data_IF_475034259500
#
_entry.id   IF_475034259500
#
_cell.length_a   1.000
_cell.length_b   1.000
_cell.length_c   1.000
_cell.angle_alpha   90.00
_cell.angle_beta   90.00
_cell.angle_gamma   90.00
#
_symmetry.space_group_name_H-M   'P 1'
#
loop_
_entity.id
_entity.type
_entity.pdbx_description
1 polymer ?
#
# COMPACT_ATOMS: atom_id res chain seq x y z
N UNK A 1 2.37 -22.43 11.38
CA UNK A 1 1.39 -21.19 11.37
C UNK A 1 -0.14 -21.92 11.29
N UNK A 2 -1.05 -20.99 12.65
CA UNK A 2 -1.96 -20.79 13.07
C UNK A 2 -2.91 -20.19 11.61
N UNK A 3 -4.20 -20.79 11.18
CA UNK A 3 -5.05 -20.38 10.67
C UNK A 3 -5.78 -19.28 10.94
N UNK A 4 -6.70 -18.37 10.65
CA UNK A 4 -7.24 -17.66 11.05
C UNK A 4 -8.44 -18.18 11.47
N UNK A 5 -8.53 -17.48 13.19
CA UNK A 5 -9.54 -17.62 13.83
C UNK A 5 -10.67 -16.61 13.92
N UNK A 6 -11.72 -17.74 13.50
CA UNK A 6 -12.82 -17.34 12.96
C UNK A 6 -13.79 -17.11 14.25
N UNK A 7 -13.52 -16.74 15.36
CA UNK A 7 -14.00 -16.67 16.50
C UNK A 7 -13.74 -14.80 16.81
N UNK A 8 -12.73 -14.42 16.39
CA UNK A 8 -12.36 -13.15 16.47
C UNK A 8 -13.15 -12.10 15.67
N UNK A 9 -13.61 -11.16 17.08
CA UNK A 9 -14.84 -10.19 16.60
C UNK A 9 -14.04 -9.37 15.59
N UNK A 10 -14.25 -8.63 14.85
CA UNK A 10 -14.16 -7.82 13.78
C UNK A 10 -13.83 -6.27 14.31
N UNK A 11 -12.75 -5.77 13.81
CA UNK A 11 -11.76 -4.49 14.17
C UNK A 11 -11.33 -4.16 13.23
N UNK A 12 -12.50 -2.68 13.08
CA UNK A 12 -12.33 -1.73 11.88
C UNK A 12 -10.64 -1.24 12.48
N UNK A 13 -9.92 -1.05 11.39
CA UNK A 13 -8.46 -0.72 10.85
C UNK A 13 -8.71 0.66 10.79
N UNK A 14 -7.23 1.44 11.40
CA UNK A 14 -7.48 2.97 10.18
C UNK A 14 -6.54 2.64 9.61
N UNK A 15 -6.70 2.84 8.33
CA UNK A 15 -6.12 3.27 6.95
C UNK A 15 -5.93 4.33 6.85
N UNK A 16 -4.81 4.58 5.89
CA UNK A 16 -4.24 5.92 4.67
C UNK A 16 -4.17 5.36 3.92
N UNK A 17 -4.36 6.05 2.95
CA UNK A 17 -4.19 5.92 1.59
C UNK A 17 -3.25 6.71 0.33
N UNK A 18 -1.83 6.10 -0.01
CA UNK A 18 -1.60 7.14 -0.30
C UNK A 18 -0.86 6.33 -2.35
N UNK A 19 -0.90 7.59 -2.90
CA UNK A 19 -1.20 7.57 -4.57
C UNK A 19 0.44 8.20 -4.96
N UNK A 20 0.85 6.76 -5.49
CA UNK A 20 2.25 7.56 -5.95
C UNK A 20 2.01 7.80 -7.70
N UNK A 21 1.86 9.14 -8.41
CA UNK A 21 1.80 9.34 -9.95
C UNK A 21 2.22 10.99 -9.82
N UNK A 22 2.85 10.72 -11.06
CA UNK A 22 3.92 11.76 -11.61
C UNK A 22 2.47 12.56 -12.30
N UNK A 23 1.43 11.92 -12.86
CA UNK A 23 0.62 12.68 -13.76
C UNK A 23 -1.20 12.50 -12.83
N UNK A 24 -1.38 11.88 -12.37
CA UNK A 24 -2.87 11.94 -11.57
C UNK A 24 -2.92 13.31 -10.44
N UNK A 25 -3.96 13.56 -10.42
CA UNK A 25 -4.61 14.73 -9.39
C UNK A 25 -5.79 13.82 -8.57
N UNK A 26 -6.09 13.67 -7.19
CA UNK A 26 -6.96 13.51 -6.32
C UNK A 26 -8.25 12.91 -7.46
N UNK A 27 -8.89 13.60 -7.63
CA UNK A 27 -10.04 13.52 -8.86
C UNK A 27 -9.44 12.56 -9.86
N UNK A 28 -8.44 12.55 -10.46
CA UNK A 28 -8.26 11.71 -11.66
C UNK A 28 -7.12 10.50 -11.23
N UNK A 29 -7.13 10.55 -9.66
CA UNK A 29 -6.86 9.02 -9.29
C UNK A 29 -7.84 7.77 -8.69
N UNK A 30 -7.90 7.31 -9.96
CA UNK A 30 -8.93 6.23 -9.90
C UNK A 30 -8.57 5.10 -8.97
N UNK A 31 -7.16 4.65 -8.92
CA UNK A 31 -6.79 3.68 -8.24
C UNK A 31 -6.68 3.61 -7.04
N UNK A 32 -6.54 4.93 -6.25
CA UNK A 32 -6.38 5.16 -4.89
C UNK A 32 -8.08 5.78 -4.83
N UNK A 33 -8.85 6.24 -5.27
CA UNK A 33 -10.08 6.01 -5.45
C UNK A 33 -10.85 4.28 -4.75
N UNK A 34 -10.68 3.37 -5.60
CA UNK A 34 -11.00 2.14 -5.73
C UNK A 34 -10.66 1.24 -4.29
N UNK A 35 -9.35 1.83 -4.03
CA UNK A 35 -8.73 1.74 -2.33
C UNK A 35 -9.62 2.13 -1.59
N UNK A 36 -9.93 2.84 -1.68
CA UNK A 36 -10.68 4.14 -0.63
C UNK A 36 -12.04 3.39 -0.53
N UNK A 37 -12.90 3.03 -1.79
CA UNK A 37 -14.15 2.12 -2.11
C UNK A 37 -14.07 0.99 -1.14
N UNK A 38 -13.16 0.02 -1.53
CA UNK A 38 -13.14 -1.22 -0.56
C UNK A 38 -12.64 -1.31 0.88
N UNK A 39 -11.92 -0.02 0.99
CA UNK A 39 -11.39 -0.28 2.61
C UNK A 39 -12.91 0.43 3.79
N UNK A 40 -13.68 1.11 2.98
CA UNK A 40 -15.01 1.62 2.92
C UNK A 40 -15.72 0.44 3.52
N UNK A 41 -16.03 -0.23 2.18
CA UNK A 41 -17.13 -1.40 1.97
C UNK A 41 -16.90 -2.49 3.15
N UNK A 42 -15.14 -2.51 3.46
CA UNK A 42 -14.69 -3.52 4.08
C UNK A 42 -15.28 -3.07 5.91
N UNK A 43 -15.69 -2.06 5.71
CA UNK A 43 -16.32 -1.31 7.22
C UNK A 43 -14.42 -1.02 7.74
N UNK A 44 -13.77 -0.41 7.19
CA UNK A 44 -12.48 0.24 8.13
C UNK A 44 -12.79 1.46 7.78
N UNK A 45 -12.03 2.15 8.39
CA UNK A 45 -11.68 3.35 8.34
C UNK A 45 -10.56 4.35 7.86
N UNK A 46 -11.14 5.66 6.46
CA UNK A 46 -10.35 5.88 6.18
C UNK A 46 -9.77 7.07 6.70
N UNK A 47 -8.44 7.03 7.36
CA UNK A 47 -8.12 8.11 8.44
C UNK A 47 -7.59 9.21 7.47
N UNK A 48 -6.52 9.14 6.24
CA UNK A 48 -6.30 10.03 5.60
C UNK A 48 -5.68 9.46 3.68
N UNK A 49 -5.97 10.54 3.31
CA UNK A 49 -5.78 9.98 1.56
C UNK A 49 -4.83 11.18 1.40
N UNK A 50 -3.55 10.73 0.72
CA UNK A 50 -2.50 11.71 -0.08
C UNK A 50 -2.04 11.18 -1.71
N UNK A 51 -1.73 11.95 -2.45
CA UNK A 51 -0.93 11.87 -3.88
C UNK A 51 0.17 12.77 -3.93
N UNK A 52 1.21 11.84 -3.97
CA UNK A 52 2.46 12.42 -3.96
C UNK A 52 3.14 12.56 -5.47
N UNK A 53 4.00 12.70 -6.13
CA UNK A 53 4.92 11.82 -7.30
C UNK A 53 5.88 11.01 -7.08
N UNK A 54 6.50 10.82 -7.77
CA UNK A 54 7.36 9.33 -8.04
C UNK A 54 8.39 10.28 -7.56
N UNK A 55 8.82 10.46 -6.20
CA UNK A 55 10.69 11.06 -5.93
C UNK A 55 10.49 10.02 -4.78
N UNK A 56 11.68 10.02 -4.22
CA UNK A 56 11.68 9.31 -3.13
C UNK A 56 11.42 10.28 -2.01
N UNK A 57 12.14 10.79 -1.88
CA UNK A 57 11.87 11.83 -0.42
C UNK A 57 10.60 12.19 -0.28
N UNK A 58 9.95 12.64 -1.38
CA UNK A 58 8.17 12.59 -1.41
C UNK A 58 7.34 11.79 -0.80
N UNK A 59 7.25 10.20 -1.51
CA UNK A 59 6.95 9.26 -0.83
C UNK A 59 6.96 9.30 0.45
N UNK A 60 8.60 9.12 0.66
CA UNK A 60 9.27 8.46 2.28
C UNK A 60 8.64 9.83 3.39
N UNK A 61 8.40 10.85 3.16
CA UNK A 61 8.63 11.97 3.87
C UNK A 61 6.94 11.84 4.47
N UNK A 62 5.76 11.38 3.36
CA UNK A 62 4.95 11.47 3.73
C UNK A 62 4.52 9.65 4.55
N UNK A 63 4.92 9.29 4.04
CA UNK A 63 4.81 7.68 4.73
C UNK A 63 5.67 7.91 6.38
N UNK A 64 6.50 8.52 6.66
CA UNK A 64 7.14 9.19 7.77
C UNK A 64 5.99 9.93 8.82
N UNK A 65 5.17 10.75 8.11
CA UNK A 65 4.52 11.41 8.58
C UNK A 65 3.58 10.37 9.24
N UNK A 66 3.00 9.74 9.05
CA UNK A 66 1.50 8.74 9.10
C UNK A 66 2.20 7.88 10.02
N UNK A 67 3.62 7.65 9.49
CA UNK A 67 4.13 6.19 11.04
C UNK A 67 3.61 7.13 12.40
N UNK A 68 4.25 8.13 12.47
CA UNK A 68 3.84 9.06 13.73
C UNK A 68 2.53 8.98 14.23
N UNK A 69 1.49 9.08 13.54
CA UNK A 69 0.49 8.98 13.94
C UNK A 69 -0.14 7.58 14.57
N UNK A 70 -0.34 6.78 15.79
CA UNK A 70 -0.59 5.49 16.39
C UNK A 70 -2.18 5.15 15.84
N UNK A 71 -2.78 6.26 15.26
CA UNK A 71 -4.62 5.83 15.14
C UNK A 71 -3.72 5.20 13.70
N UNK A 72 -3.04 5.08 12.73
CA UNK A 72 -3.04 4.77 11.43
C UNK A 72 -2.37 3.64 11.57
N UNK A 73 -3.15 2.36 11.26
CA UNK A 73 -2.75 1.09 11.44
C UNK A 73 -2.47 0.12 9.96
N UNK A 74 -2.64 0.56 9.19
CA UNK A 74 -2.30 0.60 7.57
C UNK A 74 -2.01 1.63 6.61
N UNK A 75 -1.20 1.36 6.20
CA UNK A 75 -0.73 2.17 4.65
C UNK A 75 -1.11 1.52 3.54
N UNK A 76 -1.95 1.85 3.14
CA UNK A 76 -2.11 1.31 1.59
C UNK A 76 -1.60 2.21 0.68
N UNK A 77 -0.59 1.45 -0.53
CA UNK A 77 0.09 2.44 -1.50
C UNK A 77 -0.34 1.75 -2.72
N UNK A 78 -0.38 2.32 -3.94
CA UNK A 78 -0.52 2.63 -5.13
C UNK A 78 0.69 3.33 -6.08
N UNK A 79 1.08 2.67 -7.37
CA UNK A 79 1.62 3.17 -8.09
C UNK A 79 3.30 3.14 -7.84
N UNK A 80 4.23 3.42 -9.06
CA UNK A 80 5.67 3.48 -8.54
C UNK A 80 6.03 1.75 -8.53
N UNK A 81 5.62 0.98 -9.40
CA UNK A 81 6.14 -0.58 -8.00
C UNK A 81 7.04 -1.21 -9.98
N UNK A 82 6.69 -0.62 -10.89
CA UNK A 82 7.51 -1.14 -12.11
C UNK A 82 8.89 -1.26 -12.16
N UNK A 83 9.30 -1.31 -13.55
CA UNK A 83 10.74 -0.84 -14.15
C UNK A 83 11.44 0.35 -14.52
N UNK A 84 10.65 1.54 -14.64
CA UNK A 84 10.99 2.37 -15.10
C UNK A 84 11.34 3.23 -13.99
N UNK A 85 12.88 4.32 -14.54
CA UNK A 85 13.03 4.99 -13.81
C UNK A 85 12.72 5.86 -12.96
N UNK A 86 11.00 6.53 -13.01
CA UNK A 86 9.89 7.09 -11.77
C UNK A 86 9.20 5.99 -11.48
N UNK A 87 9.96 4.48 -11.29
CA UNK A 87 8.89 4.27 -10.23
C UNK A 87 9.71 3.70 -8.87
N UNK A 88 9.74 4.21 -7.91
CA UNK A 88 10.60 4.40 -6.77
C UNK A 88 9.90 4.04 -5.46
N UNK A 89 8.68 4.04 -5.74
CA UNK A 89 8.23 3.09 -4.45
C UNK A 89 8.79 2.44 -3.75
N UNK A 90 9.38 1.32 -4.07
CA UNK A 90 10.23 0.32 -3.57
C UNK A 90 11.24 0.48 -2.42
N UNK A 91 12.02 1.47 -3.51
CA UNK A 91 12.88 2.24 -2.98
C UNK A 91 12.72 3.19 -1.99
N UNK A 92 11.95 3.73 -2.11
CA UNK A 92 11.39 4.84 -0.94
C UNK A 92 10.75 4.04 0.41
N UNK A 93 10.33 3.04 0.40
CA UNK A 93 9.24 2.79 1.55
C UNK A 93 10.52 1.39 2.17
N UNK A 94 10.76 0.64 1.60
CA UNK A 94 11.37 -0.86 1.52
C UNK A 94 13.23 -0.05 3.13
N UNK A 95 13.53 0.85 2.99
CA UNK A 95 14.08 1.17 4.02
C UNK A 95 13.85 1.42 5.33
N UNK A 96 12.86 1.91 5.50
CA UNK A 96 11.73 1.65 6.60
C UNK A 96 10.78 0.62 7.23
N UNK A 97 10.79 -0.71 6.68
CA UNK A 97 10.27 -1.69 6.60
C UNK A 97 11.50 -2.54 7.71
N UNK A 98 11.02 -2.89 8.98
CA UNK A 98 11.47 -3.49 9.82
C UNK A 98 11.70 -4.98 9.56
N UNK A 99 10.60 -5.51 8.92
CA UNK A 99 10.17 -6.87 8.43
C UNK A 99 9.31 -6.64 6.87
N UNK A 100 9.98 -7.46 6.21
CA UNK A 100 9.27 -7.79 4.87
C UNK A 100 8.27 -8.89 5.05
N UNK A 101 7.06 -8.59 4.14
CA UNK A 101 5.91 -9.79 4.34
C UNK A 101 6.12 -10.14 3.15
N UNK A 102 6.85 -11.15 2.98
CA UNK A 102 7.24 -12.12 1.05
C UNK A 102 6.04 -12.86 0.77
N UNK A 103 5.22 -13.48 1.92
CA UNK A 103 4.03 -14.12 1.29
C UNK A 103 2.97 -12.96 0.34
N UNK A 104 2.72 -11.47 1.01
CA UNK A 104 1.86 -10.67 0.17
C UNK A 104 2.60 -10.65 -1.10
N UNK A 105 3.86 -11.06 -1.57
CA UNK A 105 3.85 -10.32 -2.42
C UNK A 105 4.30 -11.72 -3.35
N UNK A 106 3.90 -12.89 -2.88
CA UNK A 106 3.41 -14.02 -3.67
C UNK A 106 2.05 -13.89 -3.75
N UNK A 107 1.64 -14.16 -3.08
CA UNK A 107 0.29 -13.91 -3.29
C UNK A 107 -0.82 -12.64 -4.10
N UNK A 108 -0.08 -11.68 -3.98
CA UNK A 108 -0.61 -11.01 -5.13
C UNK A 108 -0.20 -11.04 -6.51
N UNK A 109 1.38 -11.32 -6.46
CA UNK A 109 1.26 -11.65 -8.15
C UNK A 109 0.50 -13.11 -9.06
N UNK A 110 0.30 -13.80 -7.74
CA UNK A 110 -0.83 -15.28 -8.19
C UNK A 110 -1.97 -14.66 -8.94
N UNK A 111 -2.43 -13.53 -7.88
CA UNK A 111 -3.60 -13.15 -8.36
C UNK A 111 -3.70 -11.72 -9.39
N UNK A 112 -2.91 -11.23 -9.60
CA UNK A 112 -2.34 -10.56 -10.52
C UNK A 112 -2.38 -11.02 -12.06
N UNK A 113 -1.21 -12.48 -12.01
CA UNK A 113 -1.25 -13.38 -13.25
C UNK A 113 -2.59 -13.79 -13.73
N UNK A 114 -3.70 -13.96 -13.02
CA UNK A 114 -4.91 -14.32 -13.48
C UNK A 114 -5.83 -13.51 -14.06
N UNK A 115 -5.73 -12.31 -13.51
CA UNK A 115 -6.04 -11.01 -14.50
C UNK A 115 -5.32 -9.84 -15.65
N UNK A 116 -4.02 -9.82 -15.38
CA UNK A 116 -3.11 -9.37 -16.55
C UNK A 116 -2.11 -9.96 -16.99
N UNK A 117 -2.14 -11.55 -16.99
CA UNK A 117 -0.92 -12.37 -17.75
C UNK A 117 0.48 -12.08 -16.96
N UNK A 118 1.36 -12.54 -18.24
CA UNK A 118 2.56 -12.16 -17.80
C UNK A 118 2.77 -11.15 -17.60
N UNK A 119 2.52 -9.64 -17.80
CA UNK A 119 3.02 -8.63 -17.21
C UNK A 119 2.59 -8.34 -15.76
N UNK A 120 1.92 -9.15 -15.01
CA UNK A 120 2.90 -9.08 -13.39
C UNK A 120 3.74 -9.01 -13.09
N UNK A 121 4.37 -10.06 -13.94
CA UNK A 121 5.73 -10.19 -14.16
C UNK A 121 6.92 -8.87 -13.43
N UNK A 122 6.27 -7.76 -13.95
CA UNK A 122 6.70 -6.79 -13.78
C UNK A 122 6.68 -5.62 -12.87
N UNK A 123 5.67 -6.18 -12.32
CA UNK A 123 5.51 -5.52 -10.71
C UNK A 123 6.53 -5.59 -9.57
N UNK A 124 6.71 -4.66 -8.95
CA UNK A 124 7.43 -5.07 -7.59
C UNK A 124 6.80 -5.37 -6.29
N UNK A 125 5.42 -5.35 -6.49
CA UNK A 125 4.96 -5.35 -5.30
C UNK A 125 5.62 -5.78 -4.40
N UNK A 126 5.08 -5.04 -3.05
CA UNK A 126 5.34 -5.67 -1.95
C UNK A 126 4.90 -5.32 -0.53
N UNK A 127 5.17 -5.84 0.87
CA UNK A 127 4.19 -5.26 1.61
C UNK A 127 5.29 -5.44 3.21
N UNK A 128 5.02 -4.77 4.63
CA UNK A 128 5.84 -5.07 5.63
C UNK A 128 5.90 -4.51 7.15
N UNK A 129 6.03 -5.15 7.70
CA UNK A 129 6.03 -3.98 8.54
C UNK A 129 6.70 -2.85 9.10
N UNK A 130 6.73 -1.21 8.90
CA UNK A 130 7.21 -0.17 9.40
C UNK A 130 6.84 0.31 10.93
N UNK A 131 7.86 0.57 12.24
CA UNK A 131 6.70 0.72 13.68
C UNK A 131 6.12 -0.43 13.55
N UNK A 132 4.71 0.45 14.69
CA UNK A 132 3.57 -0.50 14.74
C UNK A 132 2.61 -0.50 13.76
N UNK A 133 3.23 -0.19 12.34
CA UNK A 133 1.81 -0.19 10.81
C UNK A 133 2.50 -1.21 10.11
N UNK A 134 1.31 -1.42 9.03
CA UNK A 134 1.70 -2.43 8.39
C UNK A 134 1.59 -1.61 6.94
N UNK A 135 2.64 -1.69 6.04
CA UNK A 135 2.30 -1.17 4.51
C UNK A 135 2.44 -2.01 3.51
N UNK A 136 1.48 -1.58 2.55
CA UNK A 136 0.85 -2.69 1.28
C UNK A 136 1.25 -1.76 0.24
#
# INVERSE_FOLDING_TARGET
MPGIDKNLAFYPLGIAVLTISDTRTLDTDTSGGLLVERLTAARHKLLDRALVKDDIPAIRAQVQCWLKKPEIEIILTTGGTGFSPRDNTPEAIKPLLRREMDGFSVAFHQKSLQTVGVASMQSRAFAGQADDAFIF
#
